data_IF_466984028390
#
_entry.id   IF_466984028390
#
_cell.length_a   1.000
_cell.length_b   1.000
_cell.length_c   1.000
_cell.angle_alpha   90.00
_cell.angle_beta   90.00
_cell.angle_gamma   90.00
#
_symmetry.space_group_name_H-M   'P 1'
#
loop_
_entity.id
_entity.type
_entity.pdbx_description
1 polymer ?
#
# COMPACT_ATOMS: atom_id res chain seq x y z
N UNK A 1 8.82 -10.64 0.10
CA UNK A 1 8.26 -10.65 1.02
C UNK A 1 9.47 -11.51 1.93
N UNK A 2 10.27 -10.16 2.49
CA UNK A 2 11.21 -10.21 3.52
C UNK A 2 11.15 -10.44 5.60
N UNK A 3 11.42 -11.56 5.71
CA UNK A 3 11.16 -11.53 7.20
C UNK A 3 11.97 -10.61 8.21
N UNK A 4 11.71 -10.00 9.10
CA UNK A 4 12.41 -9.25 10.21
C UNK A 4 13.36 -10.00 10.89
N UNK A 5 14.55 -9.58 11.05
CA UNK A 5 15.18 -9.97 12.20
C UNK A 5 14.71 -9.53 13.93
N UNK A 6 14.89 -10.34 14.76
CA UNK A 6 14.27 -10.29 16.02
C UNK A 6 15.06 -8.27 16.55
N UNK A 7 16.20 -8.17 16.02
CA UNK A 7 16.69 -6.73 16.68
C UNK A 7 15.99 -5.64 15.48
N UNK A 8 15.21 -6.25 14.38
CA UNK A 8 14.17 -5.46 13.32
C UNK A 8 12.88 -4.86 13.85
N UNK A 9 12.62 -5.67 14.83
CA UNK A 9 10.89 -6.07 15.47
C UNK A 9 10.87 -4.88 16.16
N UNK A 10 9.57 -4.37 15.29
CA UNK A 10 9.13 -2.88 16.49
C UNK A 10 8.61 -3.64 17.77
N UNK A 11 8.57 -3.10 18.90
CA UNK A 11 8.49 -3.42 20.19
C UNK A 11 7.26 -4.17 20.54
N UNK A 12 5.75 -3.51 19.50
CA UNK A 12 4.44 -4.44 19.67
C UNK A 12 4.48 -5.53 18.72
N UNK A 13 5.52 -6.13 18.02
CA UNK A 13 5.19 -6.79 17.14
C UNK A 13 5.92 -8.35 17.48
N UNK A 14 5.23 -8.98 17.60
CA UNK A 14 5.60 -10.50 17.77
C UNK A 14 6.37 -11.36 16.52
N UNK A 15 6.21 -10.73 15.12
CA UNK A 15 5.87 -11.51 13.65
C UNK A 15 5.88 -10.32 13.13
N UNK A 16 7.07 -10.07 11.64
CA UNK A 16 6.99 -8.75 10.90
C UNK A 16 7.59 -9.59 9.69
N UNK A 17 6.75 -8.81 8.48
CA UNK A 17 7.53 -9.57 6.65
C UNK A 17 6.94 -8.33 6.22
N UNK A 18 8.07 -7.64 5.76
CA UNK A 18 7.93 -6.41 4.52
C UNK A 18 7.82 -6.99 3.33
N UNK A 19 6.75 -6.40 2.61
CA UNK A 19 6.61 -6.46 1.10
C UNK A 19 7.72 -5.17 0.46
N UNK A 20 8.54 -5.78 -0.37
CA UNK A 20 9.96 -4.58 -0.49
C UNK A 20 9.79 -5.07 -2.37
N UNK A 21 9.72 -3.34 -2.55
CA UNK A 21 10.17 -3.50 -4.10
C UNK A 21 12.22 -2.71 -4.49
N UNK A 22 12.16 -3.54 -5.15
CA UNK A 22 13.68 -3.08 -5.96
C UNK A 22 13.68 -1.94 -6.55
N UNK A 23 13.94 -0.88 -5.89
CA UNK A 23 14.04 0.64 -6.39
C UNK A 23 15.77 1.23 -7.11
N UNK A 24 16.01 1.97 -7.85
CA UNK A 24 16.89 2.20 -8.33
C UNK A 24 18.22 2.05 -7.37
N UNK A 25 17.55 2.74 -6.47
CA UNK A 25 19.23 2.34 -5.22
C UNK A 25 18.82 1.20 -3.99
N UNK A 26 18.12 0.36 -4.25
CA UNK A 26 18.02 -0.85 -4.05
C UNK A 26 16.75 -1.48 -3.14
N UNK A 27 16.67 -2.65 -2.18
CA UNK A 27 15.15 -3.04 -2.11
C UNK A 27 14.77 -1.83 -0.78
N UNK A 28 13.70 -1.78 -0.34
CA UNK A 28 13.29 -1.17 0.10
C UNK A 28 11.52 -1.28 0.56
N UNK A 29 11.22 -0.86 1.64
CA UNK A 29 10.13 -1.77 2.14
C UNK A 29 8.65 -0.80 1.75
N UNK A 30 7.83 -1.34 0.87
CA UNK A 30 6.60 -0.99 0.52
C UNK A 30 5.24 -1.10 1.48
N UNK A 31 5.56 -2.26 2.04
CA UNK A 31 3.91 -2.64 2.93
C UNK A 31 4.49 -3.54 3.65
N UNK A 32 4.72 -3.10 5.10
CA UNK A 32 4.88 -3.90 6.63
C UNK A 32 3.82 -4.91 7.43
N UNK A 33 3.40 -5.95 7.04
CA UNK A 33 2.38 -7.09 7.45
C UNK A 33 2.76 -7.19 9.20
N UNK A 34 2.47 -7.04 9.86
CA UNK A 34 2.87 -7.47 11.10
C UNK A 34 1.68 -8.06 12.45
N UNK A 35 2.18 -9.21 12.68
CA UNK A 35 1.31 -9.91 14.26
C UNK A 35 1.63 -8.99 15.84
N UNK A 36 0.50 -8.28 15.64
CA UNK A 36 0.52 -6.68 16.61
C UNK A 36 0.18 -8.12 17.97
N UNK A 37 -0.73 -8.72 18.06
CA UNK A 37 -1.17 -9.70 18.82
C UNK A 37 -1.98 -9.23 19.65
N UNK A 38 -2.38 -8.84 20.88
CA UNK A 38 -3.56 -8.06 21.87
C UNK A 38 -3.12 -6.81 22.37
N UNK A 39 -1.45 -6.69 21.97
CA UNK A 39 -0.75 -5.19 22.56
C UNK A 39 -1.59 -3.58 22.47
N UNK A 40 -2.18 -3.62 21.39
CA UNK A 40 -2.61 -2.59 20.96
C UNK A 40 -4.06 -2.13 21.96
N UNK A 41 -4.96 -3.43 21.69
CA UNK A 41 -6.35 -3.53 22.57
C UNK A 41 -6.02 -3.33 24.08
N UNK A 42 -4.81 -4.11 24.74
CA UNK A 42 -4.72 -4.55 25.58
C UNK A 42 -4.40 -2.16 26.52
N UNK A 43 -3.05 -2.12 25.30
CA UNK A 43 -3.01 -0.71 25.90
C UNK A 43 -4.00 0.55 25.77
N UNK A 44 -4.68 0.14 24.92
CA UNK A 44 -5.73 1.18 24.71
C UNK A 44 -6.71 0.98 26.13
N UNK A 45 -7.29 -0.61 26.41
CA UNK A 45 -8.49 -0.72 27.84
C UNK A 45 -7.40 -0.35 28.39
N UNK A 46 -5.85 -0.79 29.41
CA UNK A 46 -5.95 0.07 30.24
C UNK A 46 -5.56 1.27 30.91
N UNK A 47 -5.20 2.38 29.60
CA UNK A 47 -5.58 3.68 29.82
C UNK A 47 -6.41 4.36 29.56
N UNK A 48 -7.00 3.56 28.72
CA UNK A 48 -8.99 4.27 28.60
C UNK A 48 -9.90 4.00 29.72
N UNK A 49 -10.06 2.43 30.51
CA UNK A 49 -10.65 1.85 31.60
C UNK A 49 -11.91 1.29 30.38
N UNK A 50 -12.01 1.24 29.23
CA UNK A 50 -13.03 0.77 28.75
C UNK A 50 -12.96 -0.53 28.12
N UNK A 51 -13.52 -1.39 28.33
CA UNK A 51 -13.66 -2.56 27.85
C UNK A 51 -13.69 -3.18 26.81
N UNK A 52 -12.63 -3.32 26.32
CA UNK A 52 -12.28 -3.71 24.20
C UNK A 52 -12.14 -5.15 24.66
N UNK A 53 -12.65 -6.14 25.20
CA UNK A 53 -12.85 -7.67 25.06
C UNK A 53 -13.90 -7.62 24.30
N UNK A 54 -13.54 -8.98 23.16
CA UNK A 54 -14.76 -9.32 22.70
C UNK A 54 -15.75 -10.61 23.36
N UNK A 55 -16.43 -10.82 23.11
CA UNK A 55 -17.69 -11.96 23.77
C UNK A 55 -17.78 -13.12 22.42
N UNK A 56 -16.96 -14.36 22.66
CA UNK A 56 -17.42 -15.17 21.73
C UNK A 56 -18.84 -16.21 22.27
N UNK A 57 -19.76 -16.14 21.60
CA UNK A 57 -20.62 -17.09 21.77
C UNK A 57 -20.00 -18.53 21.31
N UNK A 58 -19.08 -18.68 20.68
CA UNK A 58 -19.00 -20.48 19.80
C UNK A 58 -18.15 -20.91 20.67
N UNK A 59 -17.58 -20.54 21.56
CA UNK A 59 -16.67 -21.17 22.64
C UNK A 59 -17.29 -22.39 23.37
N UNK A 60 -16.91 -23.44 23.48
CA UNK A 60 -17.70 -24.43 24.20
C UNK A 60 -17.93 -24.00 26.02
N UNK A 61 -18.67 -25.24 26.42
CA UNK A 61 -19.04 -24.73 28.08
C UNK A 61 -17.78 -24.92 28.90
N UNK A 62 -17.29 -23.82 28.99
CA UNK A 62 -15.67 -23.74 30.07
C UNK A 62 -14.60 -23.61 29.14
N UNK A 63 -14.49 -22.47 27.74
CA UNK A 63 -13.85 -21.98 27.43
C UNK A 63 -14.00 -20.40 27.60
N UNK A 64 -12.61 -20.27 27.60
CA UNK A 64 -12.78 -18.22 28.50
C UNK A 64 -13.73 -17.82 27.04
N UNK A 65 -14.81 -17.61 27.11
CA UNK A 65 -15.60 -16.13 26.60
C UNK A 65 -15.75 -14.94 26.01
N UNK A 66 -14.48 -14.68 26.51
CA UNK A 66 -13.95 -13.11 26.46
C UNK A 66 -12.34 -13.01 26.37
N UNK A 67 -11.98 -12.32 24.77
CA UNK A 67 -10.31 -12.26 24.94
C UNK A 67 -10.47 -10.71 24.15
N UNK A 68 -9.00 -10.72 24.32
CA UNK A 68 -8.70 -9.28 23.26
C UNK A 68 -8.34 -10.20 22.23
N UNK A 69 -9.03 -9.58 20.99
CA UNK A 69 -8.73 -10.01 19.46
C UNK A 69 -7.27 -9.67 18.98
N UNK A 70 -6.82 -10.75 17.93
CA UNK A 70 -5.15 -10.27 17.80
C UNK A 70 -5.01 -9.04 16.83
N UNK A 71 -4.60 -8.32 17.06
CA UNK A 71 -4.84 -7.53 15.57
C UNK A 71 -3.35 -7.83 14.50
N UNK A 72 -3.43 -8.14 13.43
CA UNK A 72 -2.72 -8.27 12.01
C UNK A 72 -2.64 -6.93 11.47
N UNK A 73 -1.69 -6.43 11.03
CA UNK A 73 -1.44 -4.48 10.52
C UNK A 73 -0.88 -5.20 8.63
N UNK A 74 -2.13 -4.93 8.05
CA UNK A 74 -0.68 -4.49 7.03
C UNK A 74 -0.80 -2.93 6.63
N UNK A 75 0.32 -2.33 6.65
CA UNK A 75 0.14 -1.30 6.31
C UNK A 75 1.42 -0.65 5.35
N UNK A 76 0.70 -0.19 4.24
CA UNK A 76 1.16 0.30 3.30
C UNK A 76 1.45 1.80 2.86
N UNK A 77 2.47 1.98 2.89
CA UNK A 77 3.27 3.60 2.12
C UNK A 77 2.18 3.58 0.75
N UNK A 78 1.82 4.57 0.68
CA UNK A 78 0.94 4.94 -0.45
C UNK A 78 1.83 5.96 -1.48
N UNK A 79 2.90 6.45 -0.95
CA UNK A 79 3.78 7.84 -1.86
C UNK A 79 4.48 6.65 -2.27
N UNK A 80 5.20 5.35 -1.52
CA UNK A 80 6.17 4.58 -2.14
C UNK A 80 5.38 3.71 -3.16
N UNK A 81 4.24 3.19 -2.97
CA UNK A 81 3.83 2.51 -3.69
C UNK A 81 3.44 2.93 -5.23
N UNK A 82 2.89 4.61 -5.01
CA UNK A 82 3.01 5.27 -6.21
C UNK A 82 4.51 5.60 -6.67
N UNK A 83 5.69 5.64 -6.27
CA UNK A 83 6.71 5.44 -6.75
C UNK A 83 7.06 4.40 -7.54
N UNK A 84 6.59 3.30 -6.70
CA UNK A 84 7.36 2.43 -7.20
C UNK A 84 6.11 1.87 -8.52
N UNK A 85 5.57 2.46 -8.81
CA UNK A 85 4.36 2.16 -9.84
C UNK A 85 5.05 3.23 -11.31
N UNK A 86 5.46 4.66 -10.53
CA UNK A 86 5.97 5.21 -11.74
C UNK A 86 7.53 4.80 -12.07
N UNK A 87 8.45 4.13 -11.72
CA UNK A 87 9.78 4.12 -11.69
C UNK A 87 9.64 2.51 -12.80
N UNK A 88 8.33 1.76 -12.53
CA UNK A 88 8.52 0.95 -13.12
C UNK A 88 7.95 0.98 -15.00
N UNK A 89 7.17 1.73 -14.85
CA UNK A 89 6.56 2.39 -15.66
C UNK A 89 7.33 3.43 -16.76
N UNK A 90 8.38 4.04 -16.29
CA UNK A 90 9.64 4.73 -17.03
C UNK A 90 9.78 4.10 -17.92
N UNK A 91 10.08 4.79 -19.10
CA UNK A 91 10.41 4.31 -20.69
C UNK A 91 10.92 5.18 -21.53
N UNK A 92 12.00 5.02 -22.45
CA UNK A 92 12.22 5.73 -22.96
C UNK A 92 12.46 5.37 -24.50
N UNK A 93 11.88 6.20 -25.52
CA UNK A 93 11.61 5.55 -26.88
C UNK A 93 12.39 6.19 -27.97
N UNK A 94 12.79 6.00 -29.03
CA UNK A 94 13.33 6.97 -30.08
C UNK A 94 12.47 7.58 -30.86
N UNK A 95 12.78 8.89 -30.88
CA UNK A 95 11.63 9.57 -31.91
C UNK A 95 12.03 10.43 -33.08
N UNK A 96 12.56 9.96 -33.75
CA UNK A 96 13.23 9.99 -35.01
C UNK A 96 14.96 10.37 -34.12
N UNK A 97 15.68 11.80 -34.71
CA UNK A 97 16.79 12.05 -34.03
C UNK A 97 16.73 12.54 -32.41
N UNK A 98 15.67 12.73 -32.20
CA UNK A 98 15.39 12.68 -30.67
C UNK A 98 14.94 11.44 -29.77
N UNK A 99 14.81 11.48 -28.44
CA UNK A 99 14.26 10.80 -27.61
C UNK A 99 13.20 11.36 -27.07
N UNK A 100 11.97 10.53 -27.15
CA UNK A 100 10.51 11.02 -25.83
C UNK A 100 10.52 9.83 -24.59
N UNK A 101 10.29 10.68 -23.33
CA UNK A 101 9.96 9.79 -22.53
C UNK A 101 8.31 9.38 -22.48
N UNK A 102 7.92 8.28 -22.27
CA UNK A 102 6.85 7.47 -22.13
C UNK A 102 6.57 6.93 -20.71
N UNK A 103 5.31 6.78 -20.27
CA UNK A 103 4.95 6.19 -19.15
C UNK A 103 4.09 5.47 -19.53
N UNK A 104 4.18 3.87 -19.21
CA UNK A 104 3.72 2.63 -19.35
C UNK A 104 3.03 2.36 -18.11
N UNK A 105 2.27 3.16 -17.68
CA UNK A 105 1.18 3.13 -16.64
C UNK A 105 0.18 2.34 -16.96
N UNK A 106 -0.47 1.32 -15.80
CA UNK A 106 -1.55 0.60 -16.47
C UNK A 106 -3.01 1.84 -16.35
N UNK A 107 -3.88 1.22 -17.29
CA UNK A 107 -5.06 2.08 -17.67
C UNK A 107 -5.67 2.77 -16.39
N UNK A 108 -5.46 2.01 -15.61
CA UNK A 108 -6.72 2.21 -14.25
C UNK A 108 -5.85 2.90 -13.20
N UNK A 109 -4.28 3.20 -13.19
CA UNK A 109 -3.45 3.76 -12.53
C UNK A 109 -3.33 5.06 -13.53
N UNK A 110 -3.81 5.13 -14.78
CA UNK A 110 -3.45 6.41 -15.37
C UNK A 110 -3.92 7.77 -15.05
N UNK A 111 -3.53 9.24 -14.91
CA UNK A 111 -3.98 9.82 -13.81
C UNK A 111 -5.00 10.58 -15.42
N UNK A 112 -4.77 10.89 -16.15
CA UNK A 112 -5.57 10.72 -17.76
C UNK A 112 -5.93 9.75 -18.24
N UNK A 113 -6.69 9.34 -18.83
CA UNK A 113 -7.33 7.96 -19.31
C UNK A 113 -7.29 7.85 -20.77
N UNK A 114 -7.70 9.16 -21.20
CA UNK A 114 -7.93 9.63 -23.01
C UNK A 114 -7.50 10.77 -22.86
N UNK A 115 -7.03 11.57 -23.95
CA UNK A 115 -6.93 12.56 -24.23
C UNK A 115 -6.99 12.78 -26.01
N UNK A 116 -8.54 14.01 -25.75
CA UNK A 116 -8.56 14.15 -27.29
C UNK A 116 -8.27 15.08 -28.26
N UNK A 117 -6.94 15.12 -28.77
CA UNK A 117 -6.22 15.75 -29.55
C UNK A 117 -6.93 16.15 -30.79
N UNK A 118 -7.19 17.62 -31.14
CA UNK A 118 -7.38 17.90 -33.05
C UNK A 118 -5.96 18.11 -33.01
N UNK A 119 -6.13 17.71 -34.34
CA UNK A 119 -5.10 17.83 -35.71
C UNK A 119 -4.44 19.25 -35.84
N UNK A 120 -5.31 19.85 -35.98
CA UNK A 120 -5.17 21.72 -35.81
C UNK A 120 -6.41 22.64 -35.23
N UNK A 121 -6.06 23.45 -34.90
CA UNK A 121 -6.66 24.07 -34.62
C UNK A 121 -7.92 25.26 -35.27
N UNK A 122 -8.36 24.23 -36.38
CA UNK A 122 -9.18 24.57 -37.12
C UNK A 122 -10.89 24.49 -36.27
N UNK A 123 -11.19 25.81 -36.48
CA UNK A 123 -12.67 25.91 -35.86
C UNK A 123 -13.94 24.76 -35.70
N UNK A 124 -13.31 23.71 -36.79
CA UNK A 124 -13.99 22.41 -37.71
C UNK A 124 -14.33 21.28 -36.26
N UNK A 125 -12.84 21.38 -36.03
CA UNK A 125 -12.33 20.24 -35.27
C UNK A 125 -12.23 20.65 -33.60
N UNK A 126 -12.03 21.95 -33.16
CA UNK A 126 -11.79 22.21 -31.77
C UNK A 126 -12.62 21.83 -30.92
N UNK A 127 -14.37 21.57 -31.06
CA UNK A 127 -15.50 21.35 -30.59
C UNK A 127 -15.52 20.01 -29.63
N UNK A 128 -14.91 19.03 -30.97
CA UNK A 128 -15.16 17.69 -30.12
C UNK A 128 -14.31 17.27 -29.56
N UNK A 129 -13.04 18.00 -29.25
CA UNK A 129 -11.96 17.98 -28.79
C UNK A 129 -11.47 18.26 -27.81
N UNK A 130 -12.67 19.06 -26.51
CA UNK A 130 -12.44 19.60 -25.47
C UNK A 130 -13.25 18.28 -24.32
#
# INVERSE_FOLDING_TARGET
LRKHGDDELAHYAKDCYDIEYRFPWGWAELEGIADRTDYDLRQHLESSGEDLTYFDDTVEEGGEQRYLPYVIEPSGGVDRATLAFWLDAYDEEPDGDAVRVVSHLHRDLAPVTVAALPLSRNEKLTPTAR
#
